data_IF_316035581588
#
_entry.id   IF_316035581588
#
_cell.length_a   1.000
_cell.length_b   1.000
_cell.length_c   1.000
_cell.angle_alpha   90.00
_cell.angle_beta   90.00
_cell.angle_gamma   90.00
#
_symmetry.space_group_name_H-M   'P 1'
#
loop_
_entity.id
_entity.type
_entity.pdbx_description
1 polymer ?
#
# COMPACT_ATOMS: atom_id res chain seq x y z
N UNK A 1 4.78 2.74 4.21
CA UNK A 1 3.36 3.86 5.41
C UNK A 1 4.47 5.21 6.13
N UNK A 2 5.82 4.92 6.47
CA UNK A 2 6.51 6.04 7.18
C UNK A 2 6.05 7.63 6.43
N UNK A 3 6.18 7.51 5.02
CA UNK A 3 6.12 9.33 4.36
C UNK A 3 4.71 9.27 4.40
N UNK A 4 3.83 8.42 4.19
CA UNK A 4 2.46 9.56 4.44
C UNK A 4 1.77 10.17 6.12
N UNK A 5 3.04 9.36 7.30
CA UNK A 5 2.89 9.26 8.32
C UNK A 5 3.39 10.67 8.86
N UNK A 6 4.56 10.87 8.22
CA UNK A 6 5.27 12.24 8.11
C UNK A 6 4.96 13.05 7.55
N UNK A 7 4.31 13.08 6.38
CA UNK A 7 3.58 14.05 5.85
C UNK A 7 2.37 14.14 6.55
N UNK A 8 1.55 13.76 6.96
CA UNK A 8 0.93 14.19 8.22
C UNK A 8 1.21 15.07 9.33
N UNK A 9 2.06 14.42 9.95
CA UNK A 9 2.57 15.14 11.00
C UNK A 9 3.23 16.33 10.41
N UNK A 10 3.48 16.93 9.54
CA UNK A 10 4.31 18.21 8.91
C UNK A 10 3.10 18.90 8.61
N UNK A 11 1.93 18.47 8.25
CA UNK A 11 1.11 19.58 7.66
C UNK A 11 -0.37 19.01 8.27
N UNK A 12 -0.71 18.86 9.29
CA UNK A 12 -2.04 18.34 10.10
C UNK A 12 -2.55 19.47 10.32
N UNK A 13 -1.74 20.50 10.64
CA UNK A 13 -2.12 21.73 11.10
C UNK A 13 -2.64 22.68 9.96
N UNK A 14 -2.22 22.60 9.13
CA UNK A 14 -2.45 23.14 7.51
C UNK A 14 -3.11 22.81 6.49
N UNK A 15 -3.54 21.47 6.50
CA UNK A 15 -4.23 20.76 5.85
C UNK A 15 -4.94 19.63 6.27
N UNK A 16 -6.40 19.14 6.04
CA UNK A 16 -6.35 17.53 6.19
C UNK A 16 -6.37 16.82 5.75
N UNK A 17 -6.09 15.10 6.66
CA UNK A 17 -5.67 14.13 5.79
C UNK A 17 -7.08 13.17 5.81
N UNK A 18 -7.09 11.97 4.89
CA UNK A 18 -8.30 11.11 4.95
C UNK A 18 -7.50 9.75 4.07
N UNK A 19 -7.34 9.03 4.75
CA UNK A 19 -7.23 7.95 4.13
C UNK A 19 -8.64 6.90 3.67
N UNK A 20 -8.38 6.42 3.24
CA UNK A 20 -10.11 5.53 2.53
C UNK A 20 -9.04 3.91 2.39
N UNK A 21 -9.80 3.45 3.00
CA UNK A 21 -9.75 1.73 2.91
C UNK A 21 -10.48 1.39 1.47
N UNK A 22 -10.12 0.92 0.31
CA UNK A 22 -10.87 0.58 -0.50
C UNK A 22 -10.79 -1.17 -0.51
N UNK A 23 -11.32 -1.97 -1.52
CA UNK A 23 -11.05 -3.27 -2.09
C UNK A 23 -9.81 -3.73 -1.81
N UNK A 24 -9.06 -4.83 -1.47
CA UNK A 24 -7.84 -5.73 -1.93
C UNK A 24 -7.10 -5.93 -3.32
N UNK A 25 -6.07 -5.46 -3.14
CA UNK A 25 -5.67 -5.59 -4.44
C UNK A 25 -4.65 -6.91 -4.51
N UNK A 26 -4.75 -7.71 -3.43
CA UNK A 26 -3.75 -9.37 -3.50
C UNK A 26 -5.10 -10.01 -2.55
N UNK A 27 -5.98 -10.26 -3.07
CA UNK A 27 -6.77 -11.28 -1.71
C UNK A 27 -6.45 -12.49 -1.93
N UNK A 28 -6.60 -13.50 -0.86
CA UNK A 28 -6.24 -14.68 -1.02
C UNK A 28 -7.10 -15.98 -1.83
N UNK A 29 -8.23 -15.56 -2.33
CA UNK A 29 -8.88 -16.10 -3.23
C UNK A 29 -9.53 -15.70 -4.59
N UNK A 30 -8.00 -14.42 -4.75
CA UNK A 30 -8.17 -14.76 -6.34
C UNK A 30 -6.46 -14.37 -6.59
N UNK A 31 -5.67 -13.16 -6.07
CA UNK A 31 -4.15 -13.64 -6.33
C UNK A 31 -3.10 -13.18 -5.42
N UNK A 32 -3.09 -14.21 -4.77
CA UNK A 32 -2.24 -13.40 -3.24
C UNK A 32 -0.70 -13.67 -3.32
N UNK A 33 -0.09 -12.13 -2.94
CA UNK A 33 1.11 -12.42 -3.59
C UNK A 33 1.86 -12.68 -2.12
N UNK A 34 3.42 -13.25 -2.50
CA UNK A 34 4.30 -13.73 -1.37
C UNK A 34 4.62 -13.08 -0.39
N UNK A 35 4.81 -11.53 -0.22
CA UNK A 35 4.91 -10.58 0.89
C UNK A 35 4.09 -10.63 1.78
N UNK A 36 2.35 -10.22 1.32
CA UNK A 36 1.30 -10.76 2.04
C UNK A 36 1.68 -12.00 2.70
N UNK A 37 2.10 -12.79 2.63
CA UNK A 37 1.96 -14.15 2.89
C UNK A 37 3.25 -14.19 4.45
N UNK A 38 4.53 -13.20 3.92
CA UNK A 38 5.67 -13.16 4.76
C UNK A 38 5.12 -12.13 5.98
N UNK A 39 4.14 -11.20 5.83
CA UNK A 39 3.96 -10.06 6.59
C UNK A 39 2.12 -10.50 7.19
N UNK A 40 1.76 -11.69 7.18
CA UNK A 40 0.55 -12.05 7.61
C UNK A 40 -0.33 -11.19 7.41
N UNK A 41 -0.81 -10.74 6.07
CA UNK A 41 -1.68 -9.98 5.48
C UNK A 41 -2.19 -10.97 4.55
N UNK A 42 -2.84 -12.06 4.86
CA UNK A 42 -3.59 -13.12 4.02
C UNK A 42 -5.24 -12.69 4.41
N UNK A 43 -6.06 -11.85 3.25
CA UNK A 43 -7.40 -11.98 3.79
C UNK A 43 -8.06 -11.92 2.38
N UNK A 44 -9.20 -12.56 2.44
CA UNK A 44 -10.16 -12.77 1.58
C UNK A 44 -10.67 -11.34 0.79
N UNK A 45 -11.16 -11.73 -0.54
CA UNK A 45 -11.92 -10.46 -0.46
C UNK A 45 -13.24 -9.97 0.34
N UNK A 46 -13.34 -9.18 1.36
CA UNK A 46 -14.82 -8.86 1.88
C UNK A 46 -16.19 -8.32 0.95
N UNK A 47 -17.19 -9.87 1.37
CA UNK A 47 -17.79 -9.80 0.32
C UNK A 47 -19.31 -8.72 1.32
N UNK A 48 -18.90 -8.48 2.87
CA UNK A 48 -19.72 -7.64 3.46
C UNK A 48 -18.90 -6.48 4.12
N UNK A 49 -19.36 -5.33 4.59
CA UNK A 49 -19.32 -4.23 5.43
C UNK A 49 -18.21 -4.72 6.28
N UNK A 50 -19.14 -5.24 7.10
CA UNK A 50 -18.58 -6.12 8.68
C UNK A 50 -17.02 -6.76 8.61
N UNK A 51 -17.03 -7.67 7.37
CA UNK A 51 -16.04 -8.33 7.04
C UNK A 51 -15.03 -6.82 6.65
N UNK A 52 -14.88 -6.05 5.43
CA UNK A 52 -14.05 -4.55 5.03
C UNK A 52 -13.50 -4.03 6.19
N UNK A 53 -14.74 -3.92 7.56
CA UNK A 53 -14.26 -2.82 8.77
C UNK A 53 -13.28 -3.85 9.83
N UNK A 54 -13.63 -5.37 9.46
CA UNK A 54 -12.77 -6.02 10.50
C UNK A 54 -11.40 -5.63 9.76
N UNK A 55 -10.83 -5.94 8.24
CA UNK A 55 -9.64 -6.02 7.71
C UNK A 55 -9.04 -4.68 8.10
N UNK A 56 -9.83 -3.52 7.63
CA UNK A 56 -9.10 -1.99 8.17
C UNK A 56 -8.90 -1.89 9.42
N UNK A 57 -9.56 -2.42 10.40
CA UNK A 57 -9.21 -2.48 12.31
C UNK A 57 -8.06 -3.11 12.10
N UNK A 58 -7.72 -4.17 11.58
CA UNK A 58 -6.77 -4.92 11.91
C UNK A 58 -5.18 -4.56 11.31
N UNK A 59 -5.66 -3.62 10.10
CA UNK A 59 -4.44 -2.65 9.64
C UNK A 59 -4.13 -1.56 10.25
N UNK A 60 -4.96 -0.70 10.95
CA UNK A 60 -5.16 0.26 11.80
C UNK A 60 -4.33 -0.02 13.29
N UNK A 61 -4.89 -1.08 13.60
CA UNK A 61 -4.02 -2.00 14.88
C UNK A 61 -2.56 -2.29 14.63
N UNK A 62 -2.30 -3.08 13.85
CA UNK A 62 -1.10 -3.44 13.52
C UNK A 62 -0.28 -2.79 13.07
N UNK A 63 -0.28 -1.66 12.56
CA UNK A 63 0.44 -0.35 11.93
C UNK A 63 0.45 0.59 13.03
N UNK A 64 -0.02 1.00 13.97
CA UNK A 64 -0.77 1.71 14.45
C UNK A 64 -0.56 3.26 13.80
N UNK A 65 -1.36 2.98 13.03
CA UNK A 65 -1.86 4.32 11.72
C UNK A 65 -2.46 5.51 12.19
N UNK A 66 -1.75 6.30 12.54
CA UNK A 66 -2.29 8.14 13.05
C UNK A 66 -3.57 8.63 12.53
N UNK A 67 -3.19 8.79 10.99
CA UNK A 67 -4.37 9.51 10.18
C UNK A 67 -5.97 8.69 10.39
N UNK A 68 -6.87 9.95 10.33
CA UNK A 68 -7.91 9.50 9.81
C UNK A 68 -8.22 8.74 8.70
N UNK A 69 -9.30 7.59 9.11
CA UNK A 69 -9.28 6.61 8.24
C UNK A 69 -11.16 6.46 7.95
N UNK A 70 -11.09 6.61 6.95
CA UNK A 70 -12.50 6.37 6.31
C UNK A 70 -12.41 4.70 5.56
N UNK A 71 -13.44 4.34 5.32
CA UNK A 71 -13.56 2.80 4.68
C UNK A 71 -14.98 3.28 3.79
N UNK A 72 -14.75 2.45 2.67
CA UNK A 72 -15.23 2.70 1.35
C UNK A 72 -16.12 1.49 1.62
N UNK A 73 -17.49 2.16 1.16
CA UNK A 73 -19.10 1.13 1.24
C UNK A 73 -18.60 -0.20 0.08
N UNK A 74 -19.11 -1.17 0.25
CA UNK A 74 -19.30 -1.97 -0.36
C UNK A 74 -19.97 -2.30 -2.03
N UNK A 75 -20.44 -1.08 -2.23
CA UNK A 75 -20.25 -0.52 -4.05
C UNK A 75 -19.31 -0.18 -4.56
N UNK A 76 -18.50 -0.04 -3.77
CA UNK A 76 -16.88 0.74 -4.18
C UNK A 76 -16.89 1.98 -4.98
N UNK A 77 -18.06 2.83 -3.89
CA UNK A 77 -17.68 4.67 -4.89
C UNK A 77 -16.96 5.33 -4.64
N UNK A 78 -15.94 5.19 -3.79
CA UNK A 78 -15.15 5.93 -3.77
C UNK A 78 -13.89 5.00 -4.45
N UNK A 79 -13.61 4.08 -4.61
CA UNK A 79 -12.66 3.61 -5.77
C UNK A 79 -13.13 3.84 -6.88
N UNK A 80 -14.43 3.43 -7.41
CA UNK A 80 -14.86 3.95 -8.58
C UNK A 80 -14.92 5.45 -9.09
N UNK A 81 -15.03 6.72 -8.17
CA UNK A 81 -15.33 7.81 -8.03
C UNK A 81 -13.47 8.67 -8.37
N UNK A 82 -12.74 7.83 -7.59
CA UNK A 82 -11.49 8.06 -8.00
C UNK A 82 -10.35 7.11 -8.26
N UNK A 83 -10.75 6.25 -9.11
CA UNK A 83 -10.18 5.37 -9.62
C UNK A 83 -8.82 4.84 -9.13
N UNK A 84 -8.73 4.21 -7.75
CA UNK A 84 -7.77 4.44 -6.41
C UNK A 84 -7.09 3.44 -6.11
N UNK A 85 -7.60 1.74 -6.89
CA UNK A 85 -7.04 0.86 -6.91
C UNK A 85 -5.88 0.71 -7.81
N UNK A 86 -5.08 0.24 -6.96
CA UNK A 86 -4.99 -0.66 -6.37
C UNK A 86 -4.81 0.59 -4.69
N UNK A 87 -3.57 1.66 -5.60
CA UNK A 87 -3.73 3.10 -4.05
C UNK A 87 -3.34 4.21 -5.10
N UNK A 88 -3.92 5.27 -4.46
CA UNK A 88 -3.84 6.22 -4.92
C UNK A 88 -3.77 7.43 -3.72
N UNK A 89 -2.73 8.73 -4.42
CA UNK A 89 -3.29 10.18 -3.65
C UNK A 89 -3.63 11.20 -4.56
N UNK A 90 -4.37 12.21 -4.06
CA UNK A 90 -5.26 13.00 -4.60
C UNK A 90 -4.98 14.13 -3.24
N UNK A 91 -4.98 15.18 -4.06
CA UNK A 91 -5.21 16.50 -3.41
C UNK A 91 -6.69 17.38 -3.47
N UNK A 92 -7.40 17.96 -2.86
CA UNK A 92 -8.72 18.50 -3.00
C UNK A 92 -9.00 19.55 -2.63
N UNK A 93 -8.12 21.10 -3.04
CA UNK A 93 -8.56 22.06 -2.42
C UNK A 93 -9.66 22.54 -1.94
N UNK A 94 -9.66 23.89 -1.00
CA UNK A 94 -10.81 24.58 -0.56
C UNK A 94 -12.08 24.31 -1.75
N UNK A 95 -11.95 24.77 -2.95
CA UNK A 95 -13.12 25.05 -3.47
C UNK A 95 -13.49 23.83 -4.34
N UNK A 96 -13.15 22.50 -2.97
CA UNK A 96 -13.87 21.44 -3.57
C UNK A 96 -13.22 20.95 -5.39
N UNK A 97 -11.85 21.16 -5.79
CA UNK A 97 -11.40 20.79 -6.76
C UNK A 97 -10.23 20.02 -6.39
N UNK A 98 -10.08 19.15 -7.64
CA UNK A 98 -9.02 17.76 -7.81
C UNK A 98 -7.73 19.03 -8.54
N UNK A 99 -6.66 19.19 -7.63
CA UNK A 99 -5.22 19.66 -7.64
C UNK A 99 -3.96 18.95 -7.94
N UNK A 100 -4.59 17.80 -7.30
CA UNK A 100 -3.28 16.78 -7.30
C UNK A 100 -3.93 15.68 -8.01
N UNK A 101 -3.56 15.08 -8.94
CA UNK A 101 -4.10 12.95 -9.18
C UNK A 101 -3.10 12.65 -9.38
N UNK A 102 -2.24 11.84 -8.07
CA UNK A 102 -1.52 10.84 -8.62
C UNK A 102 -1.53 9.39 -9.27
N UNK A 103 -0.48 8.82 -10.05
CA UNK A 103 -0.33 7.83 -10.92
C UNK A 103 -1.07 6.76 -10.08
N UNK A 104 -1.02 5.21 -10.59
CA UNK A 104 -1.68 4.41 -10.07
C UNK A 104 -0.62 3.54 -9.41
N UNK A 105 -0.27 3.26 -8.15
CA UNK A 105 0.32 2.24 -7.28
C UNK A 105 0.77 1.06 -7.27
N UNK A 106 1.35 0.42 -7.14
CA UNK A 106 2.33 1.08 -6.00
C UNK A 106 3.54 1.91 -6.60
N UNK A 107 3.88 1.70 -8.27
CA UNK A 107 5.03 2.17 -9.23
C UNK A 107 4.73 3.83 -8.92
N UNK A 108 3.56 4.12 -9.14
CA UNK A 108 3.40 6.08 -9.20
C UNK A 108 2.94 6.43 -7.57
N UNK A 109 2.71 5.45 -6.57
CA UNK A 109 2.11 6.18 -5.55
C UNK A 109 3.33 7.05 -4.73
N UNK A 110 3.53 8.09 -5.04
CA UNK A 110 4.62 9.01 -4.32
C UNK A 110 4.19 10.17 -3.84
N UNK A 111 4.41 10.30 -2.10
CA UNK A 111 4.00 11.11 -1.26
C UNK A 111 5.20 12.22 -1.31
N UNK A 112 6.15 11.91 -2.11
CA UNK A 112 6.92 13.54 -2.58
C UNK A 112 6.48 14.00 -3.11
N UNK A 113 5.70 13.86 -3.93
CA UNK A 113 4.82 14.74 -4.94
C UNK A 113 3.55 15.77 -4.26
N UNK A 114 3.21 15.08 -3.63
CA UNK A 114 2.48 15.58 -2.24
C UNK A 114 2.74 16.86 -1.55
N UNK A 115 3.92 16.41 -1.11
CA UNK A 115 4.70 16.79 -0.35
C UNK A 115 5.18 18.41 -1.03
N UNK A 116 5.95 18.15 -2.36
CA UNK A 116 6.16 19.03 -3.34
C UNK A 116 4.95 19.93 -2.89
N UNK A 117 3.80 19.69 -3.21
CA UNK A 117 2.95 20.69 -3.85
C UNK A 117 1.92 21.17 -2.42
N UNK A 118 2.43 20.84 -0.98
CA UNK A 118 2.15 21.31 0.10
C UNK A 118 3.03 22.58 0.87
N UNK A 119 4.49 21.91 0.40
CA UNK A 119 5.45 23.01 0.65
C UNK A 119 5.08 24.26 -0.48
N UNK A 120 4.84 24.03 -1.67
CA UNK A 120 4.77 24.98 -2.49
C UNK A 120 3.03 26.24 -2.20
N UNK A 121 2.10 25.62 -1.43
CA UNK A 121 1.03 26.46 -0.90
C UNK A 121 1.64 26.80 0.74
N UNK A 122 1.92 26.25 1.43
CA UNK A 122 2.08 26.47 2.81
C UNK A 122 3.45 26.57 3.09
N UNK A 123 4.66 26.50 2.54
CA UNK A 123 5.94 26.79 3.04
C UNK A 123 6.60 25.34 3.39
N UNK A 124 7.78 24.87 3.23
CA UNK A 124 8.40 24.08 3.70
C UNK A 124 8.82 23.73 4.87
N UNK A 125 8.36 22.83 5.72
CA UNK A 125 8.28 22.93 6.78
C UNK A 125 9.39 21.59 7.47
N UNK A 126 10.41 21.83 8.33
CA UNK A 126 11.68 20.81 8.65
C UNK A 126 10.78 19.51 8.89
N UNK A 127 11.05 18.40 8.91
CA UNK A 127 10.44 17.00 8.63
C UNK A 127 10.71 16.80 10.60
N UNK A 128 9.63 16.84 11.48
CA UNK A 128 9.35 16.36 12.86
C UNK A 128 10.64 15.03 12.73
N UNK A 129 11.34 15.33 13.95
CA UNK A 129 12.30 14.34 14.59
C UNK A 129 11.02 12.83 14.48
N UNK A 130 11.81 11.79 13.34
CA UNK A 130 10.74 10.72 13.13
C UNK A 130 11.07 10.16 14.63
N UNK A 131 10.07 10.31 15.70
CA UNK A 131 10.08 9.13 16.51
C UNK A 131 10.78 7.59 16.10
N UNK A 132 12.08 7.14 16.20
CA UNK A 132 12.24 5.60 15.23
C UNK A 132 11.37 4.66 15.20
N UNK A 133 11.00 4.61 13.69
CA UNK A 133 10.10 3.43 13.11
C UNK A 133 10.91 2.39 13.73
N UNK A 134 10.09 1.59 14.32
CA UNK A 134 10.66 0.05 14.96
C UNK A 134 11.25 -0.44 13.42
N UNK A 135 12.34 -1.43 13.76
CA UNK A 135 13.36 -1.60 12.39
C UNK A 135 12.58 -2.90 11.53
N UNK A 136 11.17 -3.08 11.48
CA UNK A 136 10.29 -4.12 10.56
C UNK A 136 10.07 -3.70 9.25
N UNK A 137 10.61 -2.03 8.62
CA UNK A 137 10.49 -1.88 7.37
C UNK A 137 11.74 -1.64 6.69
N UNK A 138 12.42 -2.12 7.21
CA UNK A 138 13.54 -2.13 6.49
C UNK A 138 13.50 -3.71 5.74
N UNK A 139 12.85 -4.36 4.61
CA UNK A 139 12.97 -5.13 3.59
C UNK A 139 14.30 -4.92 2.84
N UNK A 140 15.40 -5.55 3.11
CA UNK A 140 16.19 -5.40 2.64
C UNK A 140 16.26 -6.53 0.99
N UNK A 141 16.47 -5.42 -0.12
CA UNK A 141 16.76 -6.33 -1.17
C UNK A 141 17.91 -7.19 -1.18
N UNK A 142 18.15 -8.49 -1.42
CA UNK A 142 18.97 -9.17 -1.64
C UNK A 142 19.39 -8.95 -3.40
N UNK A 143 20.67 -8.60 -3.30
CA UNK A 143 20.79 -8.80 -5.13
C UNK A 143 21.47 -10.58 -5.06
N UNK A 144 21.20 -10.85 -6.30
CA UNK A 144 21.11 -11.93 -7.13
C UNK A 144 22.08 -12.37 -8.38
N UNK A 145 23.66 -12.60 -7.36
CA UNK A 145 24.29 -12.73 -7.86
C UNK A 145 24.57 -14.29 -8.41
N UNK A 146 24.77 -14.58 -10.25
CA UNK A 146 24.73 -15.86 -10.67
C UNK A 146 25.87 -16.27 -9.96
N UNK A 147 25.77 -17.88 -10.25
CA UNK A 147 26.59 -18.98 -10.05
C UNK A 147 26.13 -20.48 -11.27
N UNK A 148 26.65 -20.77 -11.99
CA UNK A 148 26.87 -21.69 -12.86
C UNK A 148 27.31 -22.89 -11.63
N UNK A 149 26.37 -24.18 -12.27
CA UNK A 149 26.83 -25.17 -11.77
C UNK A 149 26.24 -26.25 -12.89
N UNK A 150 26.92 -26.75 -13.66
CA UNK A 150 26.72 -27.80 -14.94
C UNK A 150 26.65 -28.99 -14.18
N UNK A 151 26.19 -30.30 -14.54
CA UNK A 151 26.76 -31.54 -15.02
C UNK A 151 25.63 -32.45 -14.71
N UNK A 152 25.32 -33.38 -16.17
CA UNK A 152 24.72 -34.42 -16.96
C UNK A 152 24.02 -35.73 -16.34
N UNK A 153 23.49 -36.26 -17.01
CA UNK A 153 22.54 -37.11 -17.30
C UNK A 153 22.09 -38.50 -16.33
N UNK A 154 20.91 -39.03 -16.11
CA UNK A 154 20.83 -40.47 -16.05
C UNK A 154 19.62 -40.80 -16.81
N UNK A 155 19.99 -41.95 -17.38
CA UNK A 155 19.27 -42.43 -18.56
C UNK A 155 18.35 -43.58 -18.39
N UNK A 156 16.96 -43.39 -18.65
CA UNK A 156 16.24 -44.80 -18.69
C UNK A 156 16.62 -46.21 -19.04
N UNK A 157 15.87 -47.20 -18.54
CA UNK A 157 15.49 -48.05 -19.54
C UNK A 157 13.60 -48.99 -19.49
N UNK A 158 13.72 -49.24 -20.46
CA UNK A 158 12.06 -49.87 -21.31
C UNK A 158 11.21 -50.79 -20.77
N UNK A 159 10.20 -50.66 -20.90
CA UNK A 159 9.16 -51.59 -21.27
C UNK A 159 9.12 -52.77 -20.60
N UNK A 160 7.59 -53.39 -20.36
CA UNK A 160 7.26 -54.39 -20.90
C UNK A 160 5.58 -54.76 -20.23
N UNK A 161 5.06 -55.24 -21.36
CA UNK A 161 3.25 -55.48 -20.94
C UNK A 161 3.04 -56.59 -19.69
N UNK A 162 1.58 -56.17 -19.17
CA UNK A 162 0.70 -56.87 -18.82
C UNK A 162 -0.83 -56.20 -19.52
#
# INVERSE_FOLDING_TARGET
MGDIVQLYNDYRDRADFLTVYVREAHPTDEWQMKSNVKDDVCYAQPKTLEQRVAIAKDFTARYKFPLPFGIDDMSNAADSAYAAWPERLYIIDETGRIVYRGGLGPFHYKPGEVREWLAAKYGSVRPAPQTAANPASRASAPASTSSQATTAPLSAPAKSEK
#
